data_IF_126759630886
#
_entry.id   IF_126759630886
#
_cell.length_a   1.000
_cell.length_b   1.000
_cell.length_c   1.000
_cell.angle_alpha   90.00
_cell.angle_beta   90.00
_cell.angle_gamma   90.00
#
_symmetry.space_group_name_H-M   'P 1'
#
loop_
_entity.id
_entity.type
_entity.pdbx_description
1 polymer ?
#
# COMPACT_ATOMS: atom_id res chain seq x y z
N UNK A 1 46.29 -11.73 6.73
CA UNK A 1 45.44 -10.83 7.36
C UNK A 1 44.88 -9.06 7.27
N UNK A 2 45.56 -8.74 5.71
CA UNK A 2 44.59 -7.80 5.15
C UNK A 2 42.90 -7.62 4.71
N UNK A 3 42.54 -8.55 4.42
CA UNK A 3 41.14 -8.83 3.91
C UNK A 3 40.41 -8.82 5.48
N UNK A 4 40.69 -8.99 6.57
CA UNK A 4 39.54 -8.73 7.65
C UNK A 4 39.18 -6.93 8.02
N UNK A 5 40.14 -5.92 7.41
CA UNK A 5 40.34 -4.45 7.68
C UNK A 5 39.26 -3.74 7.10
N UNK A 6 39.23 -4.67 5.22
CA UNK A 6 38.41 -3.61 4.82
C UNK A 6 36.40 -4.07 4.83
N UNK A 7 36.65 -5.26 4.97
CA UNK A 7 35.63 -5.90 5.25
C UNK A 7 34.53 -5.34 6.50
N UNK A 8 35.70 -4.90 7.68
CA UNK A 8 34.65 -4.34 8.58
C UNK A 8 34.25 -2.84 8.52
N UNK A 9 34.86 -2.26 7.57
CA UNK A 9 35.23 -0.81 7.25
C UNK A 9 34.09 -0.46 6.36
N UNK A 10 33.61 -1.17 5.68
CA UNK A 10 32.83 -1.66 4.36
C UNK A 10 31.45 -1.74 5.07
N UNK A 11 31.38 -2.92 6.04
CA UNK A 11 30.08 -2.70 7.03
C UNK A 11 29.33 -1.79 7.87
N UNK A 12 30.64 -1.41 8.03
CA UNK A 12 30.03 -0.25 9.44
C UNK A 12 29.56 1.44 8.59
N UNK A 13 29.87 1.31 7.03
CA UNK A 13 29.69 2.35 6.24
C UNK A 13 28.46 2.00 5.49
N UNK A 14 27.96 0.44 5.71
CA UNK A 14 26.60 0.37 4.95
C UNK A 14 25.70 0.21 6.02
N UNK A 15 26.14 -0.21 7.33
CA UNK A 15 25.31 0.17 8.32
C UNK A 15 24.94 1.86 8.65
N UNK A 16 25.79 2.59 8.66
CA UNK A 16 25.60 3.81 8.89
C UNK A 16 24.20 4.78 7.66
N UNK A 17 24.64 4.31 6.43
CA UNK A 17 23.94 4.29 5.33
C UNK A 17 22.17 3.84 6.07
N UNK A 18 22.05 2.67 6.02
CA UNK A 18 20.86 1.66 6.18
C UNK A 18 20.14 2.56 7.29
N UNK A 19 20.97 3.02 9.09
CA UNK A 19 20.41 4.21 9.51
C UNK A 19 19.99 5.14 9.52
N UNK A 20 20.72 6.01 8.41
CA UNK A 20 20.63 7.20 7.85
C UNK A 20 19.36 7.23 6.90
N UNK A 21 19.04 6.26 6.34
CA UNK A 21 18.02 5.97 5.15
C UNK A 21 16.21 5.69 6.33
N UNK A 22 16.57 5.20 7.40
CA UNK A 22 15.59 4.53 8.52
C UNK A 22 15.14 5.77 8.90
N UNK A 23 16.05 6.71 9.28
CA UNK A 23 15.82 7.99 10.01
C UNK A 23 14.95 9.05 9.58
N UNK A 24 15.14 8.78 8.02
CA UNK A 24 14.81 10.02 6.91
C UNK A 24 13.66 9.33 6.55
N UNK A 25 12.89 8.09 6.67
CA UNK A 25 12.14 7.73 6.50
C UNK A 25 10.83 7.76 7.91
N UNK A 26 11.42 7.42 9.41
CA UNK A 26 10.78 7.59 10.18
C UNK A 26 10.52 8.90 10.48
N UNK A 27 11.16 9.96 10.32
CA UNK A 27 10.86 11.61 10.12
C UNK A 27 9.99 11.94 9.27
N UNK A 28 9.85 11.42 8.35
CA UNK A 28 8.89 11.85 7.19
C UNK A 28 7.42 11.02 7.27
N UNK A 29 7.50 10.03 8.27
CA UNK A 29 6.03 9.16 8.57
C UNK A 29 5.43 10.39 9.54
N UNK A 30 6.33 10.80 10.55
CA UNK A 30 6.26 11.77 11.42
C UNK A 30 5.24 12.86 10.97
N UNK A 31 6.16 13.39 10.13
CA UNK A 31 5.70 14.44 9.14
C UNK A 31 4.20 14.06 8.68
N UNK A 32 4.10 13.54 7.69
CA UNK A 32 3.03 13.09 7.21
C UNK A 32 2.03 13.07 7.95
N UNK A 33 2.22 11.71 9.06
CA UNK A 33 1.07 11.69 10.50
C UNK A 33 0.39 13.18 10.93
N UNK A 34 1.52 13.96 11.31
CA UNK A 34 0.76 14.94 11.86
C UNK A 34 0.07 15.79 10.61
N UNK A 35 0.40 16.00 9.35
CA UNK A 35 -0.47 16.72 8.34
C UNK A 35 -1.61 16.01 8.24
N UNK A 36 -1.48 14.59 7.86
CA UNK A 36 -2.80 13.95 7.84
C UNK A 36 -3.80 14.42 8.88
N UNK A 37 -3.65 14.50 10.05
CA UNK A 37 -4.43 15.02 11.70
C UNK A 37 -4.75 16.57 11.43
N UNK A 38 -3.90 17.55 10.47
CA UNK A 38 -3.99 18.71 10.82
C UNK A 38 -5.18 19.42 9.46
N UNK A 39 -5.23 18.61 8.57
CA UNK A 39 -6.28 18.78 7.79
C UNK A 39 -8.14 18.37 8.12
N UNK A 40 -8.61 19.57 7.04
CA UNK A 40 -9.82 19.61 7.34
C UNK A 40 -10.51 18.27 6.17
N UNK A 41 -10.73 17.20 6.28
CA UNK A 41 -11.12 16.32 5.13
C UNK A 41 -12.18 16.36 4.29
N UNK A 42 -12.01 16.40 3.02
CA UNK A 42 -12.83 16.27 1.80
C UNK A 42 -13.27 15.00 1.51
N UNK A 43 -12.76 14.18 1.75
CA UNK A 43 -13.09 12.94 1.57
C UNK A 43 -12.18 11.59 2.71
N UNK A 44 -12.14 10.52 3.06
CA UNK A 44 -11.69 9.82 3.82
C UNK A 44 -11.00 9.13 2.72
N UNK A 45 -9.74 8.46 3.00
CA UNK A 45 -9.07 7.08 2.18
C UNK A 45 -8.80 5.96 3.17
N UNK A 46 -9.13 5.31 3.19
CA UNK A 46 -8.82 3.49 3.84
C UNK A 46 -7.63 2.60 2.61
N UNK A 47 -6.13 2.47 4.02
CA UNK A 47 -5.07 2.23 2.92
C UNK A 47 -4.92 0.79 4.02
N UNK A 48 -4.81 -0.34 3.19
CA UNK A 48 -4.81 -1.58 3.53
C UNK A 48 -3.33 -2.31 2.97
N UNK A 49 -2.49 -2.46 4.50
CA UNK A 49 -1.01 -3.53 4.29
C UNK A 49 -1.63 -4.97 4.26
N UNK A 50 -1.24 -5.44 3.20
CA UNK A 50 -1.62 -6.90 3.11
C UNK A 50 -0.36 -7.63 3.30
N UNK A 51 -0.32 -9.25 2.86
CA UNK A 51 0.61 -9.78 3.22
C UNK A 51 1.38 -9.36 2.10
N UNK A 52 2.94 -9.63 2.10
CA UNK A 52 3.88 -9.31 1.46
C UNK A 52 5.45 -9.91 2.02
N UNK A 53 5.66 -10.82 0.12
CA UNK A 53 6.58 -12.05 0.77
C UNK A 53 7.96 -11.39 -0.32
N UNK A 54 9.02 -11.80 0.04
CA UNK A 54 10.57 -11.54 -0.74
C UNK A 54 10.74 -12.56 -1.63
N UNK A 55 9.87 -13.86 -1.94
CA UNK A 55 10.25 -14.69 -2.37
C UNK A 55 11.20 -14.66 -3.81
N UNK A 56 11.07 -13.80 -4.35
CA UNK A 56 11.84 -13.56 -5.73
C UNK A 56 13.25 -12.54 -5.12
N UNK A 57 13.40 -13.09 -3.71
CA UNK A 57 14.70 -12.03 -3.55
C UNK A 57 15.63 -12.85 -3.19
N UNK A 58 15.34 -13.84 -3.03
CA UNK A 58 16.34 -15.03 -2.07
C UNK A 58 16.62 -14.55 -0.78
N UNK A 59 16.11 -13.95 -0.20
CA UNK A 59 16.13 -13.47 1.24
C UNK A 59 15.31 -14.19 2.46
N UNK A 60 16.10 -14.81 3.48
CA UNK A 60 15.13 -16.05 4.54
C UNK A 60 13.80 -14.85 4.38
N UNK A 61 13.01 -16.06 4.77
CA UNK A 61 11.54 -15.25 4.99
C UNK A 61 11.42 -15.10 6.34
N UNK A 62 11.37 -13.43 6.09
CA UNK A 62 10.98 -12.72 7.20
C UNK A 62 9.55 -12.88 7.57
N UNK A 63 9.08 -12.79 9.02
CA UNK A 63 7.96 -13.14 9.81
C UNK A 63 6.96 -11.98 8.81
N UNK A 64 5.32 -12.49 7.95
CA UNK A 64 5.08 -12.04 7.71
C UNK A 64 4.45 -10.49 8.31
N UNK A 65 5.04 -10.05 9.49
CA UNK A 65 4.32 -9.61 10.64
C UNK A 65 4.96 -8.28 10.04
N UNK A 66 6.54 -8.86 10.15
CA UNK A 66 7.91 -7.71 9.95
C UNK A 66 7.60 -7.27 8.38
N UNK A 67 7.69 -8.01 7.24
CA UNK A 67 7.24 -7.82 6.20
C UNK A 67 6.02 -6.46 5.71
N UNK A 68 4.94 -6.63 6.79
CA UNK A 68 4.05 -5.70 6.98
C UNK A 68 4.10 -4.16 7.18
N UNK A 69 5.03 -4.71 8.23
CA UNK A 69 5.48 -3.67 8.90
C UNK A 69 6.63 -2.61 8.24
N UNK A 70 7.66 -3.43 7.47
CA UNK A 70 8.78 -2.42 6.98
C UNK A 70 7.43 -2.49 5.29
N UNK A 71 7.22 -2.67 4.63
CA UNK A 71 6.19 -2.34 3.75
C UNK A 71 5.15 -0.42 4.15
N UNK A 72 5.18 -0.72 5.18
CA UNK A 72 4.10 0.46 5.79
C UNK A 72 5.50 1.21 6.32
N UNK A 73 6.37 1.40 6.71
CA UNK A 73 7.33 2.07 7.04
C UNK A 73 7.83 3.08 5.33
N UNK A 74 8.12 2.13 4.45
CA UNK A 74 8.24 2.85 2.95
C UNK A 74 6.93 3.41 2.49
N UNK A 75 5.22 2.68 2.32
CA UNK A 75 4.90 3.54 1.91
C UNK A 75 3.48 4.22 2.46
N UNK A 76 3.71 4.25 3.75
CA UNK A 76 2.85 5.41 4.74
C UNK A 76 3.22 6.78 3.96
N UNK A 77 4.68 7.37 4.71
CA UNK A 77 4.78 9.24 3.97
C UNK A 77 3.96 9.36 2.26
N UNK A 78 4.61 8.27 1.24
CA UNK A 78 4.30 8.68 -0.27
C UNK A 78 2.55 8.76 -0.44
N UNK A 79 2.44 7.89 0.67
CA UNK A 79 0.96 7.50 0.21
C UNK A 79 0.16 8.72 0.92
N UNK A 80 0.43 8.94 2.12
CA UNK A 80 -0.21 10.02 2.81
C UNK A 80 -0.49 11.11 2.62
N UNK A 81 1.13 11.76 2.14
CA UNK A 81 1.28 12.60 1.65
C UNK A 81 0.44 13.19 0.33
N UNK A 82 0.53 12.38 -0.39
CA UNK A 82 -0.39 12.29 -2.05
C UNK A 82 -1.72 12.88 -1.83
N UNK A 83 -2.53 11.93 -0.72
CA UNK A 83 -3.51 12.33 -0.33
C UNK A 83 -4.26 12.96 0.04
N UNK A 84 -3.31 13.50 1.47
CA UNK A 84 -3.47 14.83 2.36
C UNK A 84 -3.79 15.82 1.11
N UNK A 85 -2.02 16.07 0.37
CA UNK A 85 -2.25 17.29 -0.66
C UNK A 85 -4.17 17.25 -1.37
N UNK A 86 -4.00 16.17 -1.65
CA UNK A 86 -5.47 15.98 -2.28
C UNK A 86 -6.65 16.52 -1.40
N UNK A 87 -6.35 16.87 -0.36
CA UNK A 87 -7.82 17.05 1.15
C UNK A 87 -8.29 16.02 1.29
N UNK A 88 -7.75 15.10 1.53
CA UNK A 88 -7.79 13.33 1.20
C UNK A 88 -7.34 12.86 2.85
N UNK A 89 -8.08 12.41 4.07
CA UNK A 89 -7.62 12.18 5.39
C UNK A 89 -7.25 10.43 5.10
N UNK A 90 -6.23 10.30 5.26
CA UNK A 90 -5.86 8.67 5.54
C UNK A 90 -5.85 7.64 6.46
N UNK A 91 -6.34 7.11 6.70
CA UNK A 91 -6.53 5.90 7.61
C UNK A 91 -5.81 4.51 7.41
N UNK A 92 -5.02 3.95 8.23
CA UNK A 92 -4.08 3.01 7.89
C UNK A 92 -4.49 1.50 8.33
N UNK A 93 -5.10 0.50 8.19
CA UNK A 93 -5.15 -0.75 8.15
C UNK A 93 -4.20 -1.69 8.00
N UNK A 94 -3.05 -2.38 8.76
CA UNK A 94 -2.07 -3.07 8.33
C UNK A 94 -1.99 -4.41 8.95
N UNK A 95 -1.43 -5.53 8.48
CA UNK A 95 -1.94 -6.47 8.43
C UNK A 95 -3.51 -7.02 8.42
N UNK A 96 -4.46 -6.60 7.88
CA UNK A 96 -5.80 -7.12 8.43
C UNK A 96 -6.13 -8.34 8.29
N UNK A 97 -7.03 -8.92 9.48
CA UNK A 97 -7.51 -10.68 8.86
C UNK A 97 -8.75 -10.07 7.65
N UNK A 98 -9.24 -11.23 7.31
CA UNK A 98 -10.50 -11.35 6.36
C UNK A 98 -11.63 -10.39 7.22
N UNK A 99 -12.18 -10.51 7.90
CA UNK A 99 -13.37 -10.07 9.03
C UNK A 99 -13.49 -8.38 8.96
N UNK A 100 -11.61 -7.76 9.69
CA UNK A 100 -11.35 -6.42 10.08
C UNK A 100 -11.42 -5.98 8.41
N UNK A 101 -10.84 -6.64 7.18
CA UNK A 101 -10.67 -5.80 6.12
C UNK A 101 -12.40 -5.26 5.69
N UNK A 102 -13.04 -6.63 5.45
CA UNK A 102 -14.40 -6.87 5.00
C UNK A 102 -15.06 -5.44 6.01
N UNK A 103 -15.17 -5.55 7.23
CA UNK A 103 -15.32 -4.36 8.65
C UNK A 103 -15.08 -3.21 7.67
N UNK A 104 -13.95 -2.61 7.95
CA UNK A 104 -13.45 -1.47 7.48
C UNK A 104 -13.87 -1.01 5.86
N UNK A 105 -14.50 -2.11 5.07
CA UNK A 105 -14.76 -1.96 3.27
C UNK A 105 -16.18 -1.87 3.76
N UNK A 106 -16.87 -1.78 4.97
CA UNK A 106 -18.32 -1.42 4.55
C UNK A 106 -18.70 -0.37 5.53
N UNK A 107 -17.56 0.29 5.80
CA UNK A 107 -17.50 1.45 6.88
C UNK A 107 -17.85 2.72 5.54
N UNK A 108 -19.00 3.47 5.81
CA UNK A 108 -19.72 4.40 4.99
C UNK A 108 -18.64 5.42 4.61
N UNK A 109 -17.76 5.74 5.53
CA UNK A 109 -16.72 7.27 5.81
C UNK A 109 -15.95 7.22 4.72
N UNK A 110 -14.93 6.09 4.36
CA UNK A 110 -14.52 6.01 3.60
C UNK A 110 -14.91 6.12 1.97
N UNK A 111 -14.46 6.94 1.10
CA UNK A 111 -14.59 6.93 -0.31
C UNK A 111 -13.43 6.53 -1.25
N UNK A 112 -12.50 6.59 -0.93
CA UNK A 112 -10.87 6.22 -1.12
C UNK A 112 -10.53 4.52 -0.71
N UNK A 113 -10.02 3.71 -1.91
CA UNK A 113 -9.48 2.57 -1.63
C UNK A 113 -7.82 2.73 -1.85
N UNK A 114 -6.81 1.83 -0.96
CA UNK A 114 -5.62 1.95 -1.74
C UNK A 114 -5.23 0.50 -0.89
N UNK A 115 -5.09 -0.17 -1.86
CA UNK A 115 -4.41 -1.37 -1.33
C UNK A 115 -2.92 -1.82 -1.13
N UNK A 116 -2.18 -2.05 -0.90
CA UNK A 116 -0.60 -2.45 -1.37
C UNK A 116 -0.15 -3.73 -0.48
N UNK A 117 0.70 -4.40 -1.10
CA UNK A 117 0.80 -5.68 -0.98
C UNK A 117 1.07 -6.83 -1.89
N UNK A 118 0.26 -8.14 -1.64
CA UNK A 118 0.13 -8.90 -2.62
C UNK A 118 -1.23 -8.99 -2.99
N UNK A 119 -1.30 -9.74 -4.20
CA UNK A 119 -3.02 -9.57 -4.90
C UNK A 119 -2.99 -10.09 -6.32
N UNK A 120 -4.10 -10.21 -6.82
CA UNK A 120 -3.98 -9.66 -8.22
C UNK A 120 -5.41 -8.72 -9.02
N UNK A 121 -5.82 -8.93 -9.65
CA UNK A 121 -6.63 -7.76 -10.07
C UNK A 121 -7.96 -7.96 -9.43
N UNK A 122 -8.63 -9.57 -8.98
CA UNK A 122 -9.83 -9.95 -8.21
C UNK A 122 -9.41 -10.37 -6.76
N UNK A 123 -8.21 -10.13 -6.21
CA UNK A 123 -7.89 -10.64 -5.08
C UNK A 123 -6.81 -9.67 -3.82
N UNK A 124 -6.79 -9.82 -2.76
CA UNK A 124 -5.89 -9.41 -1.73
C UNK A 124 -5.46 -10.08 -1.37
N UNK A 125 -4.34 -9.97 -0.43
CA UNK A 125 -3.41 -11.27 0.13
C UNK A 125 -3.97 -10.34 1.64
N UNK A 126 -4.19 -11.10 2.68
CA UNK A 126 -4.58 -11.11 3.60
C UNK A 126 -3.93 -11.80 4.91
N UNK A 127 -3.95 -11.56 6.20
CA UNK A 127 -3.62 -12.55 7.08
C UNK A 127 -4.38 -13.69 7.01
N UNK A 128 -4.07 -15.04 7.44
CA UNK A 128 -4.87 -16.03 7.34
C UNK A 128 -5.58 -16.03 5.80
N UNK A 129 -6.06 -15.50 4.97
CA UNK A 129 -6.08 -15.73 3.24
C UNK A 129 -6.25 -14.87 2.61
N UNK A 130 -6.80 -15.21 0.94
CA UNK A 130 -7.07 -13.99 0.57
C UNK A 130 -8.52 -13.38 0.23
N UNK A 131 -8.81 -12.49 -0.02
CA UNK A 131 -9.73 -11.55 -0.31
C UNK A 131 -9.91 -11.47 -1.73
N UNK A 132 -10.92 -12.45 -1.91
CA UNK A 132 -11.42 -12.46 -3.13
C UNK A 132 -12.48 -11.48 -3.85
N UNK A 133 -12.44 -11.50 -4.97
CA UNK A 133 -14.15 -10.55 -5.43
C UNK A 133 -15.23 -11.24 -5.06
N UNK A 134 -15.11 -12.85 -5.98
CA UNK A 134 -16.48 -13.69 -6.01
C UNK A 134 -16.82 -13.29 -3.82
N UNK A 135 -16.00 -13.68 -2.91
CA UNK A 135 -16.44 -13.79 -1.93
C UNK A 135 -16.86 -12.05 -1.21
N UNK A 136 -16.08 -11.09 -1.83
CA UNK A 136 -16.83 -9.60 -1.51
C UNK A 136 -17.61 -9.16 -2.00
N UNK A 137 -18.61 -9.39 -3.20
CA UNK A 137 -19.78 -9.40 -3.65
C UNK A 137 -20.71 -9.76 -3.07
N UNK A 138 -20.19 -10.83 -2.49
CA UNK A 138 -21.43 -11.70 -1.56
C UNK A 138 -21.75 -10.60 0.02
N UNK A 139 -20.68 -9.86 0.71
CA UNK A 139 -20.10 -8.94 1.74
C UNK A 139 -21.58 -7.74 2.10
N UNK A 140 -22.68 -7.93 0.83
CA UNK A 140 -23.08 -6.38 0.78
C UNK A 140 -22.33 -4.99 1.45
N UNK A 141 -21.01 -5.09 0.78
CA UNK A 141 -20.62 -3.67 0.95
C UNK A 141 -21.03 -2.72 -0.40
N UNK A 142 -20.83 -1.42 0.92
CA UNK A 142 -21.62 -0.14 -0.51
C UNK A 142 -20.60 -0.12 -1.07
N UNK A 143 -21.12 0.06 -2.83
CA UNK A 143 -20.41 0.49 -3.21
C UNK A 143 -20.29 2.40 -3.07
N UNK A 144 -18.87 2.59 -3.82
CA UNK A 144 -18.35 4.20 -3.59
C UNK A 144 -18.29 4.88 -4.95
N UNK A 145 -18.17 6.45 -4.56
CA UNK A 145 -17.51 7.09 -5.89
C UNK A 145 -16.47 7.92 -5.13
N UNK A 146 -14.98 7.49 -5.63
CA UNK A 146 -13.94 7.89 -5.46
C UNK A 146 -12.84 7.27 -6.25
N UNK A 147 -11.38 6.95 -5.50
CA UNK A 147 -9.91 6.59 -6.14
C UNK A 147 -9.71 5.01 -5.38
N UNK A 148 -9.25 4.29 -6.58
CA UNK A 148 -8.74 2.82 -6.19
C UNK A 148 -7.75 2.55 -6.84
N UNK A 149 -6.54 2.79 -5.38
CA UNK A 149 -5.19 2.00 -5.62
C UNK A 149 -4.94 0.71 -5.38
N UNK A 150 -4.17 0.12 -6.05
CA UNK A 150 -3.92 -1.54 -6.24
C UNK A 150 -2.84 -1.79 -6.31
N UNK A 151 -1.84 -1.31 -5.65
CA UNK A 151 0.07 -1.36 -5.55
C UNK A 151 0.23 -3.06 -5.08
N UNK A 152 -0.86 -3.65 -6.38
CA UNK A 152 -0.50 -5.24 -5.84
C UNK A 152 0.53 -5.70 -7.37
N UNK A 153 0.22 -7.32 -7.39
CA UNK A 153 0.84 -7.50 -8.29
C UNK A 153 -0.58 -8.21 -8.83
N UNK A 154 -0.19 -7.39 -10.67
CA UNK A 154 -1.39 -7.33 -11.60
C UNK A 154 -1.59 -8.39 -12.78
N UNK A 155 -1.39 -9.93 -12.52
CA UNK A 155 -1.50 -11.41 -12.93
C UNK A 155 -2.74 -11.10 -13.40
N UNK A 156 -2.85 -11.96 -14.37
CA UNK A 156 -4.51 -11.81 -15.51
C UNK A 156 -6.11 -12.43 -14.09
N UNK A 157 -6.76 -11.05 -13.58
CA UNK A 157 -7.96 -12.24 -13.06
C UNK A 157 -8.79 -12.13 -14.44
N UNK A 158 -9.86 -12.65 -13.32
CA UNK A 158 -10.99 -13.10 -14.60
C UNK A 158 -11.80 -11.79 -15.06
N UNK A 159 -12.16 -11.36 -16.54
CA UNK A 159 -12.56 -10.00 -17.22
C UNK A 159 -13.22 -10.10 -16.28
N UNK A 160 -14.12 -8.97 -16.12
CA UNK A 160 -15.04 -8.52 -15.72
C UNK A 160 -15.57 -8.76 -13.98
N UNK A 161 -14.12 -9.50 -12.90
CA UNK A 161 -14.53 -9.66 -12.07
C UNK A 161 -13.21 -8.72 -10.86
N UNK A 162 -13.19 -7.36 -11.09
CA UNK A 162 -11.64 -6.74 -10.38
C UNK A 162 -12.38 -6.46 -9.35
N UNK A 163 -11.48 -6.30 -7.98
CA UNK A 163 -11.77 -5.89 -7.11
C UNK A 163 -12.62 -3.99 -7.22
N UNK A 164 -11.69 -3.10 -8.51
CA UNK A 164 -12.62 -1.93 -8.53
C UNK A 164 -13.84 -2.30 -8.86
N UNK A 165 -14.40 -3.36 -9.88
CA UNK A 165 -15.71 -2.96 -10.65
C UNK A 165 -16.45 -3.42 -9.11
N UNK A 166 -16.06 -3.91 -7.93
CA UNK A 166 -17.17 -4.60 -7.09
C UNK A 166 -17.08 -3.32 -5.80
N UNK A 167 -16.00 -2.03 -5.43
CA UNK A 167 -15.94 -2.01 -4.88
C UNK A 167 -16.69 -0.47 -5.17
N UNK A 168 -16.74 -0.06 -6.41
CA UNK A 168 -17.11 1.45 -6.81
C UNK A 168 -17.99 1.34 -7.63
N UNK A 169 -18.31 2.15 -8.04
CA UNK A 169 -19.97 2.41 -9.48
C UNK A 169 -19.73 3.96 -9.71
N UNK A 170 -18.71 4.60 -9.58
CA UNK A 170 -17.48 5.27 -10.50
C UNK A 170 -16.29 5.96 -9.73
N UNK A 171 -14.80 5.16 -10.75
CA UNK A 171 -14.15 5.76 -10.05
C UNK A 171 -13.23 6.59 -10.49
N UNK A 172 -13.25 7.47 -10.06
CA UNK A 172 -12.48 9.01 -10.48
C UNK A 172 -11.17 8.76 -11.13
N UNK A 173 -10.35 8.00 -10.31
CA UNK A 173 -9.04 7.65 -10.31
C UNK A 173 -8.45 6.57 -9.96
N UNK A 174 -7.92 5.53 -11.06
CA UNK A 174 -7.65 4.13 -10.44
C UNK A 174 -6.10 3.26 -11.08
N UNK A 175 -5.30 3.17 -10.40
CA UNK A 175 -3.82 2.48 -10.86
C UNK A 175 -3.90 1.19 -10.55
N UNK A 176 -3.76 -0.04 -11.25
CA UNK A 176 -3.30 -1.10 -11.18
C UNK A 176 -2.28 -1.29 -11.99
N UNK A 177 -1.24 -2.48 -11.62
CA UNK A 177 -0.36 -3.28 -12.07
C UNK A 177 -0.88 -4.05 -13.10
N UNK A 178 0.51 -4.41 -14.42
CA UNK A 178 0.33 -5.91 -14.89
C UNK A 178 1.21 -6.27 -14.88
N UNK A 179 1.30 -7.70 -14.37
CA UNK A 179 2.17 -8.55 -14.18
C UNK A 179 2.91 -8.24 -12.75
N UNK A 180 4.11 -8.98 -12.26
CA UNK A 180 4.88 -9.25 -11.30
C UNK A 180 5.19 -7.36 -10.96
N UNK A 181 4.75 -6.99 -9.85
CA UNK A 181 4.90 -5.58 -9.01
C UNK A 181 6.31 -6.02 -7.81
N UNK A 182 6.95 -4.87 -7.80
CA UNK A 182 8.53 -4.85 -7.30
C UNK A 182 8.18 -3.48 -6.20
N UNK A 183 8.28 -3.82 -5.14
CA UNK A 183 8.16 -2.95 -3.82
C UNK A 183 8.62 -1.43 -4.64
N UNK A 184 10.03 -1.41 -5.38
CA UNK A 184 10.37 0.14 -5.54
C UNK A 184 9.56 0.47 -6.58
N UNK A 185 9.22 -0.34 -7.09
CA UNK A 185 8.03 0.49 -8.48
C UNK A 185 6.68 1.18 -7.41
N UNK A 186 6.34 -0.44 -6.63
CA UNK A 186 5.32 0.62 -5.57
C UNK A 186 5.39 1.90 -5.13
N UNK A 187 6.85 1.75 -4.46
CA UNK A 187 7.24 3.03 -3.46
C UNK A 187 7.49 4.58 -4.50
N UNK A 188 7.95 4.08 -5.56
CA UNK A 188 7.92 5.30 -6.80
C UNK A 188 6.77 5.75 -7.26
N UNK A 189 6.06 4.72 -7.45
CA UNK A 189 4.48 4.91 -8.34
C UNK A 189 3.65 5.82 -7.06
N UNK A 190 4.16 5.66 -5.90
CA UNK A 190 2.62 5.42 -4.52
C UNK A 190 3.41 7.64 -4.33
N UNK A 191 4.50 7.87 -5.07
CA UNK A 191 4.66 9.12 -4.55
C UNK A 191 4.44 10.02 -6.24
N UNK A 192 4.65 9.32 -7.61
CA UNK A 192 4.51 9.61 -9.17
C UNK A 192 3.62 10.03 -9.58
N UNK A 193 2.32 9.16 -9.09
CA UNK A 193 1.16 9.02 -9.60
C UNK A 193 0.17 10.47 -9.47
N UNK A 194 0.93 11.06 -10.73
CA UNK A 194 -0.12 12.53 -10.88
C UNK A 194 -0.51 12.30 -12.44
N UNK A 195 -1.61 11.19 -12.04
CA UNK A 195 -2.74 11.51 -13.56
C UNK A 195 -3.40 12.82 -12.83
N UNK A 196 -2.59 13.82 -12.09
CA UNK A 196 -3.41 15.51 -12.25
C UNK A 196 -2.20 16.19 -13.15
N UNK A 197 -1.41 15.36 -13.94
CA UNK A 197 -0.61 16.58 -15.24
C UNK A 197 -1.15 16.02 -16.71
N UNK A 198 -2.45 16.22 -17.08
CA UNK A 198 -2.73 16.18 -18.21
C UNK A 198 -4.29 16.36 -18.57
N UNK A 199 -5.13 17.77 -18.11
CA UNK A 199 -6.25 18.22 -18.66
C UNK A 199 -6.28 19.42 -18.32
N UNK A 200 -5.71 20.33 -19.14
CA UNK A 200 -5.68 22.21 -19.22
C UNK A 200 -6.14 22.41 -20.28
#
# INVERSE_FOLDING_TARGET
MLFKKTSVKWIKRSLKGLTLIIAVNALSVSAAYFSNRCITPKRNTVVFTGKNDLKDYHIPRLPDSLMVGITDLFMYTPVTVRQTFKGNRVYWCSNPSLDDFVEELKNPKYDNVILIGHGRKDSFSLKGGDAEANYLATQNIPKRIGEFYQYTCGEDGIENKTLKGILFLKCSRSKTFEGILYPHISYVSAWTDSSDIAEN
#
